data_IF_976725249487
#
_entry.id   IF_976725249487
#
_cell.length_a   1.000
_cell.length_b   1.000
_cell.length_c   1.000
_cell.angle_alpha   90.00
_cell.angle_beta   90.00
_cell.angle_gamma   90.00
#
_symmetry.space_group_name_H-M   'P 1'
#
loop_
_entity.id
_entity.type
_entity.pdbx_description
1 polymer ?
#
# COMPACT_ATOMS: atom_id res chain seq x y z
N UNK A 1 5.53 80.64 -17.50
CA UNK A 1 6.65 81.20 -17.14
C UNK A 1 7.65 80.83 -16.00
N UNK A 2 9.09 80.38 -16.52
CA UNK A 2 9.89 79.21 -15.05
C UNK A 2 10.66 80.15 -14.55
N UNK A 3 11.62 80.37 -13.26
CA UNK A 3 12.54 79.66 -13.34
C UNK A 3 13.30 78.64 -13.06
N UNK A 4 14.23 77.89 -13.93
CA UNK A 4 15.16 77.14 -13.43
C UNK A 4 16.76 78.06 -12.81
N UNK A 5 17.73 77.38 -12.47
CA UNK A 5 18.22 76.50 -11.78
C UNK A 5 19.16 76.99 -10.85
N UNK A 6 19.76 75.89 -9.83
CA UNK A 6 20.89 76.39 -9.22
C UNK A 6 21.48 75.03 -8.87
N UNK A 7 22.78 74.83 -9.60
CA UNK A 7 24.22 74.33 -9.31
C UNK A 7 24.39 73.23 -8.26
N UNK A 8 25.20 72.60 -8.04
CA UNK A 8 26.32 71.80 -8.47
C UNK A 8 27.30 71.80 -6.93
N UNK A 9 27.73 71.14 -6.43
CA UNK A 9 28.80 70.80 -5.84
C UNK A 9 29.28 69.27 -5.39
N UNK A 10 30.64 68.80 -6.06
CA UNK A 10 31.01 67.51 -6.00
C UNK A 10 31.88 68.06 -5.02
N UNK A 11 32.81 67.74 -4.90
CA UNK A 11 33.19 65.96 -3.88
C UNK A 11 33.56 65.70 -3.09
N UNK A 12 34.17 64.88 -2.24
CA UNK A 12 35.41 64.01 -2.49
C UNK A 12 35.56 62.64 -2.23
N UNK A 13 36.31 61.79 -2.98
CA UNK A 13 36.20 60.23 -3.13
C UNK A 13 37.04 59.91 -1.53
N UNK A 14 36.63 59.19 -1.22
CA UNK A 14 37.00 58.36 0.32
C UNK A 14 37.57 56.24 -0.47
N UNK A 15 38.63 56.53 -0.96
CA UNK A 15 39.13 54.75 -1.49
C UNK A 15 39.71 53.99 0.23
N UNK A 16 38.38 52.99 0.38
CA UNK A 16 38.60 51.82 0.98
C UNK A 16 38.29 50.36 0.32
N UNK A 17 39.25 49.58 0.31
CA UNK A 17 39.51 48.57 -0.26
C UNK A 17 38.30 47.30 0.09
N UNK A 18 37.62 46.66 -1.67
CA UNK A 18 36.70 45.73 -1.35
C UNK A 18 37.33 44.46 -1.09
N UNK A 19 36.59 43.76 0.62
CA UNK A 19 37.04 42.99 1.11
C UNK A 19 36.52 41.72 0.13
N UNK A 20 36.96 41.09 -0.40
CA UNK A 20 36.34 39.71 -1.03
C UNK A 20 35.98 38.83 -0.23
N UNK A 21 34.77 38.64 -0.17
CA UNK A 21 33.87 37.68 0.73
C UNK A 21 33.88 36.29 -0.31
N UNK A 22 34.94 35.76 -0.30
CA UNK A 22 34.71 34.44 -1.00
C UNK A 22 33.67 33.64 0.35
N UNK A 23 32.27 33.81 0.10
CA UNK A 23 31.34 32.20 0.34
C UNK A 23 32.31 30.88 0.29
N UNK A 24 33.05 30.54 1.51
CA UNK A 24 32.59 29.31 1.36
C UNK A 24 32.08 28.52 1.16
N UNK A 25 31.27 28.00 -0.33
CA UNK A 25 30.79 26.41 -0.41
C UNK A 25 31.27 25.16 0.85
N UNK A 26 30.74 25.36 2.13
CA UNK A 26 30.98 24.23 2.75
C UNK A 26 30.37 22.52 1.77
N UNK A 27 31.16 22.29 1.85
CA UNK A 27 31.13 20.95 1.21
C UNK A 27 30.70 20.43 1.65
N UNK A 28 29.44 19.60 2.49
CA UNK A 28 29.09 18.50 3.29
C UNK A 28 29.50 17.18 2.88
N UNK A 29 30.84 17.00 2.84
CA UNK A 29 31.47 15.73 3.05
C UNK A 29 30.79 15.03 4.32
N UNK A 30 30.70 13.97 4.79
CA UNK A 30 30.35 13.23 5.85
C UNK A 30 31.50 13.13 6.49
N UNK A 31 31.44 13.15 8.41
CA UNK A 31 32.43 13.33 8.94
C UNK A 31 33.65 12.08 8.71
N UNK A 32 34.78 11.87 8.27
CA UNK A 32 35.52 10.61 8.47
C UNK A 32 35.62 10.27 9.79
N UNK A 33 35.55 8.85 9.84
CA UNK A 33 35.14 8.04 11.16
C UNK A 33 36.50 8.25 12.13
N UNK A 34 36.78 8.33 13.31
CA UNK A 34 38.26 8.43 13.95
C UNK A 34 39.33 7.35 13.85
N UNK A 35 40.14 7.42 13.32
CA UNK A 35 41.63 6.61 13.15
C UNK A 35 41.01 5.53 14.11
N UNK A 36 40.85 4.29 13.73
CA UNK A 36 40.79 3.17 15.19
C UNK A 36 39.24 2.61 15.37
N UNK A 37 38.47 3.26 15.00
CA UNK A 37 37.09 2.56 14.90
C UNK A 37 36.70 1.35 13.92
N UNK A 38 36.08 0.03 14.37
CA UNK A 38 35.91 -0.35 13.51
C UNK A 38 34.99 -0.25 12.17
N UNK A 39 35.22 -0.32 11.46
CA UNK A 39 34.16 0.37 9.91
C UNK A 39 33.02 -0.17 10.13
N UNK A 40 32.47 -1.48 10.11
CA UNK A 40 30.97 -1.74 10.19
C UNK A 40 30.61 -0.90 11.37
N UNK A 41 30.89 -0.89 12.20
CA UNK A 41 30.45 -0.06 13.96
C UNK A 41 29.77 1.33 13.50
N UNK A 42 30.89 1.78 12.40
CA UNK A 42 31.03 3.25 12.21
C UNK A 42 29.78 3.25 11.39
N UNK A 43 29.87 2.74 10.06
CA UNK A 43 28.67 2.24 9.19
C UNK A 43 27.15 2.32 10.00
N UNK A 44 27.03 1.73 10.70
CA UNK A 44 25.90 0.80 11.86
C UNK A 44 24.98 2.13 12.27
N UNK A 45 26.22 3.01 13.25
CA UNK A 45 25.78 4.30 14.06
C UNK A 45 25.31 5.56 12.98
N UNK A 46 25.96 5.27 11.59
CA UNK A 46 25.72 6.59 11.04
C UNK A 46 24.12 5.91 10.41
N UNK A 47 23.79 4.70 9.77
CA UNK A 47 22.71 4.38 9.59
C UNK A 47 21.73 5.00 10.83
N UNK A 48 22.20 3.89 11.44
CA UNK A 48 20.86 4.04 12.81
C UNK A 48 20.64 5.86 12.89
N UNK A 49 21.38 6.78 12.92
CA UNK A 49 21.51 8.27 12.95
C UNK A 49 20.77 8.48 12.10
N UNK A 50 20.77 8.02 10.93
CA UNK A 50 19.98 8.48 9.44
C UNK A 50 18.64 8.69 9.25
N UNK A 51 18.25 7.11 10.28
CA UNK A 51 17.11 6.42 10.11
C UNK A 51 16.37 6.15 11.07
N UNK A 52 16.90 7.16 12.55
CA UNK A 52 16.37 6.70 13.83
C UNK A 52 15.04 7.05 14.20
N UNK A 53 13.93 7.68 12.92
CA UNK A 53 12.72 7.91 12.97
C UNK A 53 11.95 6.18 12.52
N UNK A 54 12.74 6.10 11.57
CA UNK A 54 12.34 5.23 10.71
C UNK A 54 11.87 3.56 11.64
N UNK A 55 13.38 3.86 12.41
CA UNK A 55 13.56 2.50 13.21
C UNK A 55 12.74 2.78 14.53
N UNK A 56 12.32 3.89 15.12
CA UNK A 56 11.64 4.13 16.49
C UNK A 56 10.15 4.04 16.05
N UNK A 57 9.82 4.08 14.86
CA UNK A 57 8.44 3.77 14.25
C UNK A 57 7.99 2.47 13.64
N UNK A 58 9.11 1.48 13.33
CA UNK A 58 9.25 0.36 12.72
C UNK A 58 8.48 -0.68 15.03
N UNK A 59 9.88 -0.09 15.58
CA UNK A 59 9.90 -0.40 16.79
C UNK A 59 8.56 -0.48 17.93
N UNK A 60 8.01 0.72 17.81
CA UNK A 60 6.66 1.57 17.99
C UNK A 60 5.80 0.70 17.48
N UNK A 61 5.54 0.79 15.93
CA UNK A 61 4.18 -0.46 15.50
C UNK A 61 4.37 -1.49 15.61
N UNK A 62 5.56 -2.60 15.85
CA UNK A 62 5.66 -3.99 15.92
C UNK A 62 5.70 -4.23 17.14
N UNK A 63 5.78 -3.85 18.55
CA UNK A 63 5.35 -3.86 19.80
C UNK A 63 3.96 -3.22 19.72
N UNK A 64 2.80 -2.33 19.44
CA UNK A 64 1.76 -2.43 19.22
C UNK A 64 0.64 -3.26 18.26
N UNK A 65 1.33 -3.90 17.30
CA UNK A 65 0.24 -4.57 16.64
C UNK A 65 0.46 -6.16 17.17
N UNK A 66 2.49 -6.47 17.92
CA UNK A 66 2.18 -7.78 18.36
C UNK A 66 1.53 -8.08 19.06
N UNK A 67 1.09 -6.61 19.96
CA UNK A 67 0.85 -6.85 21.73
C UNK A 67 -1.01 -6.90 21.15
N UNK A 68 -1.54 -6.25 20.05
CA UNK A 68 -2.90 -6.52 19.64
C UNK A 68 -3.29 -7.83 19.25
N UNK A 69 -2.32 -8.30 18.10
CA UNK A 69 -1.95 -9.63 17.69
C UNK A 69 -2.38 -10.85 19.12
N UNK A 70 -1.74 -10.47 20.22
CA UNK A 70 -1.68 -11.43 21.27
C UNK A 70 -1.72 -12.78 20.80
N UNK A 71 -2.20 -13.79 21.50
CA UNK A 71 -2.08 -15.08 20.93
C UNK A 71 -2.12 -15.57 19.88
N UNK A 72 -2.73 -14.64 18.65
CA UNK A 72 -2.12 -15.39 17.04
C UNK A 72 -0.77 -15.12 16.77
N UNK A 73 -0.22 -13.87 17.34
CA UNK A 73 1.26 -13.60 17.33
C UNK A 73 2.55 -15.00 17.13
N UNK A 74 2.00 -15.77 17.81
CA UNK A 74 2.66 -17.30 18.14
C UNK A 74 1.58 -18.18 17.48
N UNK A 75 0.71 -18.02 16.52
CA UNK A 75 0.25 -19.36 15.96
C UNK A 75 0.14 -19.33 14.33
N UNK A 76 -0.16 -19.54 13.48
CA UNK A 76 0.20 -19.69 11.88
C UNK A 76 -1.72 -18.84 12.16
N UNK A 77 -1.89 -18.76 10.84
CA UNK A 77 -3.06 -17.94 11.03
C UNK A 77 -4.02 -19.11 9.83
N UNK A 78 -5.41 -19.22 10.18
CA UNK A 78 -6.27 -20.10 9.84
C UNK A 78 -6.11 -19.96 7.93
N UNK A 79 -5.91 -19.18 7.08
CA UNK A 79 -5.40 -19.07 5.83
C UNK A 79 -4.14 -18.96 5.61
N UNK A 80 -2.97 -19.76 5.97
CA UNK A 80 -1.65 -19.30 5.48
C UNK A 80 -1.46 -19.90 4.03
N UNK A 81 -2.02 -19.50 2.97
CA UNK A 81 -2.10 -19.93 1.45
C UNK A 81 -1.02 -19.90 1.20
N UNK A 82 -0.03 -18.65 1.14
CA UNK A 82 1.30 -18.60 0.81
C UNK A 82 2.18 -19.33 1.21
N UNK A 83 2.03 -19.85 2.75
CA UNK A 83 3.46 -20.43 3.25
C UNK A 83 2.93 -22.13 2.65
N UNK A 84 1.69 -22.71 2.13
CA UNK A 84 1.93 -23.57 1.62
C UNK A 84 2.31 -23.67 0.04
N UNK A 85 2.25 -22.39 -0.57
CA UNK A 85 2.64 -22.00 -2.03
C UNK A 85 4.12 -22.57 -1.76
N UNK A 86 4.83 -21.49 -0.81
CA UNK A 86 6.00 -21.40 -0.92
C UNK A 86 6.79 -22.64 -0.83
N UNK A 87 6.45 -23.57 0.45
CA UNK A 87 6.54 -25.03 0.10
C UNK A 87 6.53 -26.11 -0.41
N UNK A 88 5.64 -25.75 -1.25
CA UNK A 88 5.32 -26.37 -2.40
C UNK A 88 6.54 -25.98 -3.58
N UNK A 89 6.66 -25.00 -3.84
CA UNK A 89 8.22 -24.58 -4.69
C UNK A 89 9.01 -25.20 -4.40
N UNK A 90 9.33 -24.95 -3.01
CA UNK A 90 10.78 -25.91 -2.31
C UNK A 90 11.14 -27.54 -2.61
N UNK A 91 9.58 -28.17 -2.41
CA UNK A 91 9.47 -29.28 -3.21
C UNK A 91 9.72 -29.86 -4.52
N UNK A 92 9.70 -28.85 -5.41
CA UNK A 92 10.05 -28.66 -6.63
C UNK A 92 8.68 -28.99 -7.47
N UNK A 93 7.33 -28.89 -6.52
CA UNK A 93 6.19 -28.87 -7.25
C UNK A 93 5.72 -27.48 -7.47
N UNK A 94 4.35 -27.14 -8.49
CA UNK A 94 3.71 -26.03 -9.16
C UNK A 94 2.26 -25.63 -8.25
N UNK A 95 1.98 -26.79 -7.99
CA UNK A 95 0.50 -27.72 -7.34
C UNK A 95 0.67 -27.49 -5.73
N UNK A 96 -0.57 -27.49 -5.00
CA UNK A 96 -0.36 -27.80 -3.26
C UNK A 96 -1.02 -29.17 -3.26
N UNK A 97 -0.33 -29.87 -2.47
CA UNK A 97 -0.68 -31.08 -2.09
C UNK A 97 -2.44 -30.81 -1.09
N UNK A 98 -3.32 -31.52 -1.71
CA UNK A 98 -4.39 -31.57 -1.03
C UNK A 98 -4.53 -32.08 0.07
N UNK A 99 -3.83 -32.96 0.47
CA UNK A 99 -3.50 -34.00 1.90
C UNK A 99 -3.23 -33.21 2.96
N UNK A 100 -2.45 -32.44 2.68
CA UNK A 100 -1.58 -30.98 3.71
C UNK A 100 -2.50 -29.57 3.87
N UNK A 101 -3.52 -29.57 3.16
CA UNK A 101 -4.12 -28.30 3.48
C UNK A 101 -4.92 -28.21 4.71
N UNK A 102 -5.40 -27.08 5.04
CA UNK A 102 -5.88 -27.38 6.61
C UNK A 102 -7.44 -26.68 6.73
N UNK A 103 -7.88 -26.33 5.29
CA UNK A 103 -9.32 -26.41 4.57
C UNK A 103 -9.28 -26.40 3.17
N UNK A 104 -10.46 -26.32 2.63
CA UNK A 104 -10.54 -26.06 1.53
C UNK A 104 -11.29 -24.87 0.77
N UNK A 105 -11.37 -23.64 2.16
CA UNK A 105 -11.71 -22.61 1.65
C UNK A 105 -10.70 -21.36 0.97
N UNK A 106 -11.35 -21.01 -0.21
CA UNK A 106 -10.71 -20.07 -1.38
C UNK A 106 -9.47 -20.55 -1.78
N UNK A 107 -9.01 -21.66 -2.36
CA UNK A 107 -8.20 -22.41 -2.66
C UNK A 107 -9.12 -22.82 -4.27
N UNK A 108 -8.28 -22.54 -5.60
CA UNK A 108 -8.36 -22.27 -6.86
C UNK A 108 -8.32 -24.54 -6.97
N UNK A 109 -9.40 -24.87 -7.79
CA UNK A 109 -9.02 -26.46 -8.06
C UNK A 109 -9.23 -25.97 -9.29
N UNK A 110 -7.85 -27.18 -9.93
CA UNK A 110 -8.20 -26.91 -11.71
C UNK A 110 -8.29 -28.68 -11.93
N UNK A 111 -9.34 -28.86 -12.62
CA UNK A 111 -9.51 -30.34 -13.19
C UNK A 111 -8.85 -30.07 -14.90
N UNK A 112 -8.87 -31.25 -15.88
CA UNK A 112 -8.21 -31.05 -16.85
C UNK A 112 -9.93 -31.75 -17.82
N UNK A 113 -10.27 -31.35 -18.60
CA UNK A 113 -11.55 -31.84 -19.22
C UNK A 113 -11.09 -31.69 -20.89
N UNK A 114 -10.69 -32.36 -21.54
CA UNK A 114 -10.77 -32.38 -22.87
C UNK A 114 -9.41 -31.05 -23.56
N UNK A 115 -8.46 -31.53 -22.71
CA UNK A 115 -6.89 -30.37 -23.06
C UNK A 115 -7.83 -29.07 -21.83
N UNK A 116 -8.91 -28.66 -21.73
CA UNK A 116 -9.12 -27.34 -21.14
C UNK A 116 -9.31 -27.84 -19.26
N UNK A 117 -8.69 -26.24 -19.19
CA UNK A 117 -8.93 -26.33 -17.78
C UNK A 117 -10.29 -25.60 -17.21
N UNK A 118 -10.55 -26.48 -16.07
CA UNK A 118 -12.09 -25.75 -15.79
C UNK A 118 -11.67 -26.02 -14.23
N UNK A 119 -12.96 -25.63 -13.51
CA UNK A 119 -12.92 -25.15 -11.83
C UNK A 119 -13.53 -26.93 -11.97
N UNK A 120 -13.04 -27.13 -10.26
CA UNK A 120 -13.30 -29.00 -9.82
C UNK A 120 -14.67 -28.63 -9.41
N UNK A 121 -16.06 -29.27 -10.00
CA UNK A 121 -16.82 -29.37 -8.80
C UNK A 121 -17.27 -30.80 -8.75
N UNK A 122 -18.31 -30.98 -8.20
CA UNK A 122 -19.01 -32.27 -7.62
C UNK A 122 -17.96 -32.81 -6.59
N UNK A 123 -17.72 -34.03 -7.28
CA UNK A 123 -16.95 -35.73 -6.33
C UNK A 123 -15.84 -34.79 -6.67
N UNK A 124 -14.21 -34.80 -6.08
CA UNK A 124 -12.98 -34.77 -6.10
C UNK A 124 -12.51 -35.57 -6.77
N UNK A 125 -11.29 -35.64 -7.72
CA UNK A 125 -11.16 -36.57 -8.36
C UNK A 125 -9.33 -36.85 -8.13
N UNK A 126 -8.51 -37.66 -8.28
CA UNK A 126 -7.20 -38.33 -7.74
C UNK A 126 -6.39 -36.65 -8.83
N UNK A 127 -6.49 -36.43 -9.92
CA UNK A 127 -5.88 -35.79 -11.03
C UNK A 127 -6.14 -34.43 -10.57
N UNK A 128 -7.16 -33.83 -10.17
CA UNK A 128 -7.55 -32.31 -9.38
C UNK A 128 -5.94 -31.70 -8.92
N UNK A 129 -5.91 -31.12 -9.46
CA UNK A 129 -4.59 -29.81 -9.12
C UNK A 129 -5.32 -28.67 -8.26
N UNK A 130 -4.64 -28.88 -7.31
CA UNK A 130 -4.71 -27.11 -6.30
C UNK A 130 -3.82 -26.42 -6.18
N UNK A 131 -4.33 -25.15 -6.62
CA UNK A 131 -3.20 -23.99 -6.62
C UNK A 131 -3.51 -22.70 -5.58
N UNK A 132 -2.49 -21.74 -5.07
CA UNK A 132 -3.31 -20.38 -4.43
C UNK A 132 -4.13 -19.62 -5.67
N UNK A 133 -4.97 -19.17 -4.86
CA UNK A 133 -6.32 -18.31 -5.94
C UNK A 133 -5.78 -16.68 -5.89
N UNK A 134 -4.85 -16.35 -5.16
CA UNK A 134 -4.28 -15.12 -5.30
C UNK A 134 -2.69 -14.91 -5.71
N UNK A 135 -2.46 -13.15 -5.89
CA UNK A 135 -1.19 -13.02 -6.74
C UNK A 135 0.00 -13.85 -5.70
N UNK A 136 1.25 -14.59 -6.59
CA UNK A 136 2.01 -14.98 -5.72
C UNK A 136 3.16 -14.72 -4.68
N UNK A 137 3.36 -13.04 -4.93
CA UNK A 137 4.41 -12.15 -4.43
C UNK A 137 4.65 -12.50 -3.61
N UNK A 138 3.86 -12.55 -2.22
CA UNK A 138 3.54 -13.02 -1.00
C UNK A 138 4.63 -13.94 -0.45
N UNK A 139 4.45 -14.61 -1.06
CA UNK A 139 4.90 -16.35 -1.24
C UNK A 139 6.49 -16.33 -1.39
N UNK A 140 6.78 -15.42 -2.39
CA UNK A 140 8.34 -15.12 -3.23
C UNK A 140 8.98 -14.91 -2.13
N UNK A 141 8.49 -13.82 -0.91
CA UNK A 141 9.11 -12.89 -0.02
C UNK A 141 9.36 -13.80 1.21
N UNK A 142 8.32 -14.85 1.51
CA UNK A 142 7.94 -16.10 2.66
C UNK A 142 9.37 -16.97 2.20
N UNK A 143 9.43 -17.34 0.86
CA UNK A 143 10.29 -18.15 0.54
C UNK A 143 11.59 -18.45 1.39
N UNK A 144 12.19 -17.89 2.06
CA UNK A 144 13.58 -17.96 2.52
C UNK A 144 12.94 -18.25 4.00
N UNK A 145 12.11 -18.00 4.98
CA UNK A 145 11.62 -18.10 5.87
C UNK A 145 11.06 -19.81 5.98
N UNK A 146 10.09 -19.64 4.91
CA UNK A 146 9.39 -21.15 5.13
C UNK A 146 10.88 -22.43 4.62
N UNK A 147 11.78 -21.94 3.58
CA UNK A 147 12.94 -23.03 3.60
C UNK A 147 13.45 -23.22 5.19
N UNK A 148 13.14 -22.46 5.79
CA UNK A 148 13.94 -22.70 7.10
C UNK A 148 12.75 -23.32 8.39
N UNK A 149 11.79 -23.40 8.18
CA UNK A 149 10.47 -23.63 8.98
C UNK A 149 9.41 -24.70 8.29
N UNK A 150 9.65 -24.90 6.69
CA UNK A 150 8.50 -25.46 6.68
C UNK A 150 7.14 -24.72 6.56
N UNK A 151 6.09 -25.60 6.96
CA UNK A 151 4.84 -25.50 7.21
C UNK A 151 4.21 -25.40 8.54
N UNK A 152 5.44 -24.59 9.40
CA UNK A 152 5.49 -24.00 10.86
C UNK A 152 5.32 -22.85 11.07
N UNK A 153 5.93 -22.20 9.38
CA UNK A 153 6.46 -20.99 9.54
C UNK A 153 4.93 -19.90 10.04
N UNK A 154 5.31 -18.78 10.77
CA UNK A 154 4.12 -18.31 11.31
C UNK A 154 3.78 -17.02 10.49
N UNK A 155 2.71 -17.11 9.43
CA UNK A 155 2.51 -15.91 8.75
C UNK A 155 1.58 -14.36 9.51
N UNK A 156 1.48 -14.98 10.61
CA UNK A 156 0.85 -13.68 11.28
C UNK A 156 2.06 -13.11 12.15
N UNK A 157 2.70 -13.34 12.74
CA UNK A 157 3.81 -12.70 12.98
C UNK A 157 4.79 -11.94 11.98
N UNK A 158 5.02 -12.60 10.92
CA UNK A 158 5.07 -12.24 9.63
C UNK A 158 4.66 -10.59 9.13
N UNK A 159 3.37 -10.91 9.27
CA UNK A 159 2.50 -9.86 8.53
C UNK A 159 2.90 -8.88 9.54
N UNK A 160 2.63 -9.08 10.90
CA UNK A 160 3.04 -7.53 11.94
C UNK A 160 4.27 -7.10 11.39
N UNK A 161 5.48 -8.16 11.07
CA UNK A 161 6.93 -7.23 10.93
C UNK A 161 6.44 -6.96 9.90
N UNK A 162 5.91 -6.86 8.49
CA UNK A 162 5.52 -6.43 7.44
C UNK A 162 4.67 -4.83 8.02
N UNK A 163 4.07 -5.22 8.52
CA UNK A 163 2.97 -4.32 9.21
C UNK A 163 3.71 -2.86 9.72
N UNK A 164 4.48 -3.26 10.52
CA UNK A 164 5.66 -2.70 11.06
C UNK A 164 6.58 -1.26 9.89
N UNK A 165 7.03 -2.91 9.47
CA UNK A 165 7.80 -2.35 8.17
C UNK A 165 6.96 -1.11 7.36
N UNK A 166 5.76 -1.51 6.66
CA UNK A 166 5.18 -0.51 5.72
C UNK A 166 4.87 0.74 6.70
N UNK A 167 4.80 1.17 7.92
CA UNK A 167 4.65 2.20 8.91
C UNK A 167 6.23 3.37 8.86
N UNK A 168 7.28 2.34 8.98
CA UNK A 168 8.54 3.11 8.89
C UNK A 168 9.14 3.33 6.96
N UNK A 169 8.11 2.72 6.37
CA UNK A 169 8.05 3.19 4.84
C UNK A 169 7.30 4.02 4.61
N UNK A 170 6.35 4.58 4.98
CA UNK A 170 5.45 5.47 4.85
C UNK A 170 6.00 6.74 5.49
N UNK A 171 6.45 6.25 6.86
CA UNK A 171 7.05 7.93 7.42
C UNK A 171 8.41 8.13 5.93
N UNK A 172 9.19 7.39 5.58
CA UNK A 172 10.64 7.35 4.66
C UNK A 172 9.99 7.97 3.28
N UNK A 173 9.06 7.63 2.77
CA UNK A 173 7.94 8.17 1.90
C UNK A 173 7.71 9.97 2.16
N UNK A 174 6.80 9.82 2.99
CA UNK A 174 6.66 11.32 3.64
C UNK A 174 8.23 12.24 4.02
N UNK A 175 8.80 12.21 4.25
CA UNK A 175 10.17 12.74 4.37
C UNK A 175 10.76 12.90 3.48
N UNK A 176 11.09 11.67 2.39
CA UNK A 176 11.34 12.30 0.76
C UNK A 176 10.36 13.15 0.06
N UNK A 177 9.12 12.95 0.24
CA UNK A 177 8.52 14.09 -0.29
C UNK A 177 8.74 15.55 0.28
N UNK A 178 8.58 16.06 1.36
CA UNK A 178 9.29 17.04 2.22
C UNK A 178 10.59 17.49 1.70
N UNK A 179 11.77 16.62 1.61
CA UNK A 179 12.89 16.91 0.90
C UNK A 179 12.62 17.46 -0.83
N UNK A 180 11.88 16.90 -1.10
CA UNK A 180 11.32 16.88 -2.49
C UNK A 180 10.78 18.88 -2.68
N UNK A 181 10.44 19.16 -1.89
CA UNK A 181 9.53 20.18 -1.65
C UNK A 181 7.86 19.75 -2.03
N UNK A 182 7.92 18.51 -2.48
CA UNK A 182 5.81 18.44 -1.98
C UNK A 182 5.31 18.61 -1.05
N UNK A 183 5.57 18.83 0.11
CA UNK A 183 4.79 18.97 1.02
C UNK A 183 5.58 19.69 1.88
N UNK A 184 4.80 20.36 3.03
CA UNK A 184 5.51 21.54 3.54
C UNK A 184 5.46 20.87 5.12
N UNK A 185 4.84 19.52 5.35
CA UNK A 185 4.97 19.30 6.43
C UNK A 185 6.47 18.75 7.13
N UNK A 186 6.39 18.87 8.40
CA UNK A 186 7.87 19.02 9.36
C UNK A 186 7.97 17.25 9.72
N UNK A 187 9.13 17.21 10.33
CA UNK A 187 9.47 16.28 11.31
C UNK A 187 8.31 15.32 11.89
N UNK A 188 7.38 16.01 12.76
CA UNK A 188 6.85 15.71 13.66
C UNK A 188 5.24 15.33 12.81
N UNK A 189 4.89 16.30 11.66
CA UNK A 189 3.20 16.06 11.08
C UNK A 189 3.69 14.53 10.30
N UNK A 190 4.88 14.53 9.75
CA UNK A 190 4.94 13.15 8.77
C UNK A 190 5.38 11.95 10.14
N UNK A 191 5.47 12.37 11.33
CA UNK A 191 5.22 11.06 12.37
C UNK A 191 3.47 10.55 12.74
N UNK A 192 2.98 11.95 12.74
CA UNK A 192 1.36 11.41 13.21
C UNK A 192 1.04 11.32 11.98
N UNK A 193 1.47 11.57 10.71
CA UNK A 193 0.62 10.92 9.64
C UNK A 193 1.12 9.28 9.65
N UNK A 194 2.19 8.82 9.85
CA UNK A 194 2.54 7.45 10.02
C UNK A 194 1.67 6.90 10.93
N UNK A 195 1.33 7.38 12.24
CA UNK A 195 0.76 6.91 13.16
C UNK A 195 -0.89 6.73 12.81
N UNK A 196 -1.33 7.43 12.25
CA UNK A 196 -2.77 7.42 11.71
C UNK A 196 -2.49 6.61 10.39
N UNK A 197 -1.40 6.32 9.64
CA UNK A 197 -1.59 4.91 8.51
C UNK A 197 -1.88 3.35 9.69
N UNK A 198 -0.60 3.71 10.93
CA UNK A 198 -1.10 2.33 11.48
C UNK A 198 -1.97 2.07 12.64
N UNK A 199 -2.34 2.95 12.82
CA UNK A 199 -3.54 3.28 13.87
C UNK A 199 -4.66 3.61 13.66
N UNK A 200 -5.01 4.64 12.72
CA UNK A 200 -6.24 5.31 12.36
C UNK A 200 -6.95 4.97 10.95
N UNK A 201 -6.32 4.08 10.57
CA UNK A 201 -7.06 3.18 9.57
C UNK A 201 -7.30 1.68 9.14
N UNK A 202 -7.92 1.49 8.50
CA UNK A 202 -8.29 -0.21 8.65
C UNK A 202 -6.82 -1.05 8.28
N UNK A 203 -5.79 -0.67 8.33
CA UNK A 203 -4.17 -0.95 8.30
C UNK A 203 -4.06 -1.68 9.87
N UNK A 204 -5.05 -1.11 10.79
CA UNK A 204 -4.64 -1.75 12.57
C UNK A 204 -4.97 -3.17 11.98
N UNK A 205 -6.41 -3.39 12.07
CA UNK A 205 -7.05 -4.62 12.38
C UNK A 205 -6.53 -5.32 11.13
N UNK A 206 -5.94 -5.40 9.94
CA UNK A 206 -5.21 -6.09 8.92
C UNK A 206 -3.86 -6.60 9.23
N UNK A 207 -3.50 -5.60 9.72
CA UNK A 207 -1.88 -6.10 10.12
C UNK A 207 -1.57 -6.69 11.28
N UNK A 208 -2.57 -7.27 12.11
CA UNK A 208 -2.68 -7.79 13.76
C UNK A 208 -3.22 -9.42 12.55
N UNK A 209 -3.24 -10.22 11.81
CA UNK A 209 -3.95 -10.42 11.25
C UNK A 209 -3.03 -11.33 9.98
N UNK A 210 -3.08 -12.70 10.31
CA UNK A 210 -1.75 -13.45 8.89
C UNK A 210 -2.18 -14.46 7.86
N UNK A 211 -3.59 -13.98 7.69
CA UNK A 211 -4.63 -14.67 6.79
C UNK A 211 -4.38 -13.97 5.74
N UNK A 212 -4.40 -14.69 4.75
CA UNK A 212 -3.83 -14.24 3.01
C UNK A 212 -4.65 -13.28 2.45
N UNK A 213 -5.72 -12.72 2.90
CA UNK A 213 -6.34 -11.68 2.36
C UNK A 213 -5.84 -9.97 2.86
N UNK A 214 -6.12 -10.40 4.56
CA UNK A 214 -5.29 -9.18 4.99
C UNK A 214 -3.45 -8.65 5.03
N UNK A 215 -3.14 -10.05 5.33
CA UNK A 215 -1.48 -10.20 4.85
C UNK A 215 -0.99 -9.39 3.39
N UNK A 216 -1.81 -9.99 2.23
CA UNK A 216 -1.62 -9.48 0.82
C UNK A 216 -1.82 -7.88 0.60
N UNK A 217 -2.37 -7.62 1.50
CA UNK A 217 -2.96 -6.16 2.11
C UNK A 217 -1.75 -5.23 2.63
N UNK A 218 -1.70 -5.71 3.77
CA UNK A 218 -0.56 -4.76 4.45
C UNK A 218 0.58 -4.87 3.83
N UNK A 219 1.41 -5.57 2.96
CA UNK A 219 2.18 -5.89 2.06
C UNK A 219 2.24 -5.08 0.31
N UNK A 220 1.00 -4.76 0.13
CA UNK A 220 0.32 -3.99 -0.88
C UNK A 220 0.96 -2.58 -0.47
N UNK A 221 0.33 -2.18 0.89
CA UNK A 221 0.79 -0.78 0.89
C UNK A 221 2.52 -0.58 1.66
N UNK A 222 2.94 -1.31 1.60
CA UNK A 222 4.63 -1.33 2.21
C UNK A 222 5.23 -1.20 0.95
N UNK A 223 4.82 -2.17 -0.13
CA UNK A 223 5.19 -2.15 -1.55
C UNK A 223 4.70 -0.37 -3.01
N UNK A 224 3.69 -0.19 -1.84
CA UNK A 224 2.91 0.68 -2.87
C UNK A 224 4.41 2.61 -1.88
N UNK A 225 4.25 2.36 -1.03
CA UNK A 225 5.39 3.47 -0.37
C UNK A 225 6.39 3.28 -1.19
N UNK A 226 7.45 1.70 -1.98
CA UNK A 226 8.33 2.00 -2.24
C UNK A 226 8.33 2.59 -3.83
N UNK A 227 7.16 1.94 -4.20
CA UNK A 227 6.61 2.40 -5.74
C UNK A 227 6.74 3.93 -5.84
N UNK A 228 5.69 4.72 -4.63
CA UNK A 228 5.54 5.74 -5.02
C UNK A 228 6.65 6.57 -4.70
N UNK A 229 7.60 6.37 -3.69
CA UNK A 229 8.90 7.15 -3.65
C UNK A 229 9.91 7.31 -5.13
N UNK A 230 9.64 5.88 -5.73
CA UNK A 230 10.69 5.80 -7.04
C UNK A 230 9.98 6.51 -8.23
N UNK A 231 8.81 6.37 -7.98
CA UNK A 231 7.67 7.06 -8.79
C UNK A 231 7.73 8.75 -9.32
N UNK A 232 7.98 9.06 -8.05
CA UNK A 232 7.89 10.93 -7.97
C UNK A 232 8.45 11.22 -9.16
N UNK A 233 8.24 12.41 -9.93
CA UNK A 233 9.16 12.84 -11.18
C UNK A 233 9.52 12.36 -12.22
N UNK A 234 8.73 10.66 -11.84
CA UNK A 234 9.46 9.67 -12.71
C UNK A 234 11.44 9.73 -12.77
N UNK A 235 11.39 9.69 -11.18
CA UNK A 235 12.89 9.88 -11.04
C UNK A 235 13.67 8.84 -11.26
N UNK A 236 13.24 7.39 -11.01
CA UNK A 236 14.06 6.05 -11.01
C UNK A 236 12.62 4.99 -11.69
N UNK A 237 12.96 5.34 -12.74
CA UNK A 237 11.54 4.17 -13.67
C UNK A 237 11.94 2.55 -13.26
N UNK A 238 13.29 2.88 -13.41
CA UNK A 238 13.62 0.78 -13.37
C UNK A 238 12.80 0.27 -11.89
N UNK A 239 13.36 1.17 -11.07
CA UNK A 239 12.68 0.79 -9.58
C UNK A 239 11.60 0.94 -9.65
N UNK A 240 11.31 1.76 -9.64
CA UNK A 240 9.58 2.14 -9.99
C UNK A 240 8.54 1.31 -10.19
N UNK A 241 9.31 0.52 -11.50
CA UNK A 241 8.95 -0.32 -12.32
C UNK A 241 8.40 -1.76 -11.64
N UNK A 242 9.94 -2.06 -10.70
CA UNK A 242 10.21 -3.42 -9.84
C UNK A 242 9.23 -3.25 -8.59
N UNK A 243 8.82 -2.33 -8.26
CA UNK A 243 8.39 -2.01 -7.12
C UNK A 243 6.72 -1.77 -6.92
N UNK A 244 6.05 -1.42 -8.32
CA UNK A 244 4.87 -1.65 -9.22
C UNK A 244 4.60 -3.25 -9.40
N UNK A 245 5.53 -3.73 -9.70
CA UNK A 245 5.23 -4.89 -10.38
C UNK A 245 5.08 -5.88 -9.17
N UNK A 246 6.18 -6.05 -8.02
CA UNK A 246 5.81 -6.43 -7.13
C UNK A 246 4.67 -6.25 -5.87
N UNK A 247 4.12 -4.91 -6.25
CA UNK A 247 2.60 -4.35 -5.22
C UNK A 247 1.69 -5.21 -6.49
N UNK A 248 1.28 -5.50 -7.74
CA UNK A 248 0.19 -5.90 -8.51
C UNK A 248 0.76 -7.31 -8.26
N UNK A 249 1.81 -8.20 -8.19
CA UNK A 249 1.78 -9.66 -7.86
C UNK A 249 1.44 -9.42 -6.74
N UNK A 250 1.30 -8.98 -5.06
CA UNK A 250 0.82 -8.65 -4.34
C UNK A 250 -0.64 -8.73 -3.86
N UNK A 251 -1.57 -7.67 -4.67
CA UNK A 251 -2.98 -6.93 -4.92
C UNK A 251 -2.96 -6.92 -6.33
N UNK A 252 -3.43 -7.73 -7.31
CA UNK A 252 -4.16 -7.56 -8.34
C UNK A 252 -4.99 -5.60 -8.80
N UNK A 253 -5.37 -4.83 -8.14
CA UNK A 253 -6.03 -3.88 -7.99
C UNK A 253 -5.14 -2.84 -8.65
N UNK A 254 -3.88 -2.93 -7.55
CA UNK A 254 -2.85 -2.21 -7.86
C UNK A 254 -2.02 -2.25 -9.01
N UNK A 255 -2.55 -2.68 -10.10
CA UNK A 255 -2.59 -2.40 -11.94
C UNK A 255 -2.67 -1.03 -12.01
N UNK A 256 -3.67 -0.95 -11.84
CA UNK A 256 -4.41 0.77 -11.97
C UNK A 256 -3.25 1.78 -11.31
N UNK A 257 -2.68 1.40 -10.32
CA UNK A 257 -1.70 2.92 -9.57
C UNK A 257 -0.69 2.96 -11.12
N UNK A 258 -0.25 1.82 -11.72
CA UNK A 258 0.53 2.15 -12.91
C UNK A 258 0.22 3.83 -13.46
N UNK A 259 -1.34 4.40 -13.85
CA UNK A 259 -1.37 5.83 -13.91
C UNK A 259 -0.70 7.03 -13.40
N UNK A 260 -0.44 6.60 -11.84
CA UNK A 260 0.64 7.29 -11.10
C UNK A 260 1.88 7.76 -12.13
N UNK A 261 3.18 6.19 -12.25
CA UNK A 261 3.87 6.60 -12.93
C UNK A 261 3.65 7.25 -14.23
N UNK A 262 2.59 6.74 -15.09
CA UNK A 262 2.21 7.81 -16.48
C UNK A 262 2.16 9.16 -16.35
N UNK A 263 1.37 9.69 -15.07
CA UNK A 263 1.22 10.96 -14.71
C UNK A 263 2.53 11.94 -14.78
N UNK A 264 3.24 11.41 -13.82
CA UNK A 264 4.46 11.76 -13.53
C UNK A 264 5.65 11.62 -14.45
N UNK A 265 5.14 10.57 -15.54
CA UNK A 265 6.40 10.49 -16.36
C UNK A 265 6.13 11.65 -17.63
N UNK A 266 4.74 11.75 -17.82
CA UNK A 266 4.32 12.61 -18.94
C UNK A 266 4.54 14.44 -18.05
N UNK A 267 4.10 14.70 -16.93
CA UNK A 267 3.80 15.73 -16.24
C UNK A 267 4.78 15.96 -15.21
N UNK A 268 6.08 16.01 -14.64
CA UNK A 268 7.01 15.93 -14.05
C UNK A 268 6.75 17.36 -13.58
N UNK A 269 6.57 18.42 -14.22
CA UNK A 269 6.93 19.78 -13.44
C UNK A 269 5.43 20.56 -13.04
N UNK A 270 5.63 21.70 -12.20
CA UNK A 270 4.17 22.31 -11.70
C UNK A 270 2.89 22.90 -12.47
N UNK A 271 3.18 23.14 -13.89
CA UNK A 271 2.11 23.32 -14.53
C UNK A 271 1.69 22.02 -15.75
N UNK A 272 1.08 21.36 -15.17
CA UNK A 272 0.79 19.85 -15.79
C UNK A 272 0.07 20.25 -17.02
N UNK A 273 -0.81 21.53 -17.51
CA UNK A 273 -1.78 21.85 -18.59
C UNK A 273 -0.60 21.90 -19.71
N UNK A 274 0.20 22.92 -19.62
CA UNK A 274 1.22 23.34 -20.24
C UNK A 274 1.91 22.41 -20.85
N UNK A 275 2.30 21.21 -19.66
CA UNK A 275 3.24 20.37 -20.35
C UNK A 275 2.86 19.96 -20.95
N UNK A 276 1.02 19.22 -21.19
CA UNK A 276 0.19 18.38 -21.50
C UNK A 276 0.36 18.93 -23.37
N UNK A 277 0.05 20.41 -23.33
CA UNK A 277 0.13 20.90 -24.56
C UNK A 277 1.40 21.13 -25.02
N UNK A 278 2.64 20.62 -24.77
CA UNK A 278 4.28 21.01 -25.12
C UNK A 278 4.30 19.17 -25.43
N UNK A 279 3.40 18.32 -25.13
CA UNK A 279 3.71 16.37 -25.15
C UNK A 279 4.05 16.49 -26.54
N UNK A 280 3.43 16.42 -27.93
CA UNK A 280 3.46 16.27 -28.87
C UNK A 280 4.69 17.12 -29.57
N UNK A 281 5.56 17.26 -29.17
CA UNK A 281 6.70 17.99 -29.63
C UNK A 281 7.91 17.39 -28.46
N UNK A 282 7.35 17.40 -26.80
CA UNK A 282 8.72 16.88 -25.83
C UNK A 282 8.66 15.29 -25.24
N UNK A 283 7.56 14.82 -25.82
CA UNK A 283 7.66 13.09 -25.78
C UNK A 283 8.32 12.16 -25.54
N UNK A 284 9.48 12.01 -26.12
CA UNK A 284 10.77 11.39 -25.97
C UNK A 284 11.37 11.06 -24.95
N UNK A 285 11.00 12.05 -24.10
CA UNK A 285 11.99 11.86 -22.59
C UNK A 285 10.98 10.89 -21.75
N UNK A 286 9.97 11.48 -22.14
CA UNK A 286 8.81 10.66 -21.11
C UNK A 286 8.82 9.24 -21.85
N UNK A 287 8.47 8.95 -23.34
CA UNK A 287 8.66 7.47 -23.46
C UNK A 287 9.98 7.01 -23.51
N UNK A 288 10.98 7.38 -23.11
CA UNK A 288 12.09 6.63 -22.36
C UNK A 288 11.89 6.50 -21.10
N UNK A 289 11.50 7.50 -20.38
CA UNK A 289 10.86 7.00 -18.93
C UNK A 289 9.69 5.67 -18.92
N UNK A 290 8.82 5.65 -19.78
CA UNK A 290 7.72 4.83 -20.04
C UNK A 290 8.55 3.43 -20.18
N UNK A 291 9.29 3.40 -21.28
CA UNK A 291 10.02 1.76 -21.45
C UNK A 291 11.20 1.22 -20.07
N UNK A 292 11.65 2.56 -19.35
CA UNK A 292 12.42 1.94 -18.49
C UNK A 292 11.67 1.80 -17.33
N UNK A 293 10.55 1.84 -16.89
CA UNK A 293 9.21 1.73 -15.81
C UNK A 293 8.94 0.62 -16.55
N UNK A 294 8.49 -0.18 -17.88
CA UNK A 294 8.04 -1.58 -18.02
C UNK A 294 9.12 -2.40 -18.15
N UNK A 295 10.53 -1.85 -18.80
CA UNK A 295 11.70 -3.11 -18.48
C UNK A 295 12.00 -3.39 -17.09
N UNK A 296 11.56 -2.70 -16.02
CA UNK A 296 11.59 -2.63 -14.83
C UNK A 296 10.29 -3.84 -14.37
N UNK A 297 9.22 -3.49 -14.72
CA UNK A 297 8.33 -3.94 -14.59
C UNK A 297 7.54 -5.73 -15.05
N UNK A 298 8.37 -5.76 -16.43
CA UNK A 298 8.49 -7.02 -17.46
C UNK A 298 9.18 -8.44 -16.42
N UNK A 299 10.22 -8.40 -16.15
CA UNK A 299 10.38 -9.73 -15.74
C UNK A 299 9.90 -10.48 -14.56
N UNK A 300 9.23 -9.74 -13.82
CA UNK A 300 7.86 -10.12 -12.54
C UNK A 300 6.87 -10.40 -13.35
N UNK A 301 6.63 -9.47 -13.98
CA UNK A 301 4.79 -9.72 -15.03
C UNK A 301 5.24 -10.97 -15.82
N UNK A 302 6.31 -11.28 -16.47
CA UNK A 302 6.29 -12.32 -17.77
C UNK A 302 6.42 -13.50 -16.67
N UNK A 303 7.10 -13.40 -15.65
CA UNK A 303 6.97 -14.66 -14.65
C UNK A 303 5.55 -14.97 -14.04
N UNK A 304 5.05 -14.27 -13.65
CA UNK A 304 3.93 -14.43 -13.43
C UNK A 304 2.76 -14.79 -14.08
N UNK A 305 2.72 -14.31 -15.25
CA UNK A 305 1.61 -14.88 -16.46
C UNK A 305 2.21 -16.17 -17.33
N UNK A 306 3.43 -16.38 -17.11
CA UNK A 306 3.82 -17.75 -17.44
C UNK A 306 3.25 -19.02 -16.26
N UNK A 307 3.62 -18.58 -14.98
CA UNK A 307 2.95 -19.08 -14.09
C UNK A 307 1.23 -18.97 -13.69
N UNK A 308 0.83 -18.05 -14.29
CA UNK A 308 -0.63 -18.38 -14.73
C UNK A 308 -1.15 -18.99 -15.64
N UNK A 309 -0.48 -19.19 -16.86
CA UNK A 309 -1.06 -19.71 -17.61
C UNK A 309 -0.68 -21.45 -17.91
N UNK A 310 0.51 -22.15 -16.76
CA UNK A 310 0.49 -22.90 -15.99
C UNK A 310 -0.72 -23.30 -15.43
N UNK A 311 -1.19 -22.41 -14.15
CA UNK A 311 -2.06 -22.95 -13.62
C UNK A 311 -3.17 -23.21 -14.19
N UNK A 312 -3.62 -21.99 -14.92
CA UNK A 312 -5.07 -21.92 -14.99
C UNK A 312 -5.28 -21.78 -16.87
N UNK A 313 -4.20 -22.08 -17.69
CA UNK A 313 -4.29 -21.54 -19.32
C UNK A 313 -4.65 -20.04 -19.63
N UNK A 314 -4.26 -19.09 -18.60
CA UNK A 314 -4.76 -17.70 -18.75
C UNK A 314 -3.84 -17.10 -18.32
N UNK A 315 -2.66 -15.76 -19.03
CA UNK A 315 -2.00 -14.97 -18.11
C UNK A 315 -2.83 -13.98 -17.18
N UNK A 316 -3.47 -13.60 -17.35
CA UNK A 316 -3.86 -12.57 -16.52
C UNK A 316 -5.26 -13.43 -15.39
N UNK A 317 -5.12 -14.63 -15.50
CA UNK A 317 -6.10 -15.29 -13.85
C UNK A 317 -4.98 -15.87 -12.88
N UNK A 318 -5.52 -15.44 -12.33
CA UNK A 318 -4.94 -15.92 -10.67
C UNK A 318 -5.79 -16.58 -9.59
N UNK A 319 -6.66 -17.17 -10.29
CA UNK A 319 -7.83 -18.36 -9.50
C UNK A 319 -8.64 -18.54 -8.91
N UNK A 320 -9.31 -16.93 -8.88
CA UNK A 320 -10.65 -16.54 -8.03
C UNK A 320 -12.12 -17.17 -8.96
N UNK A 321 -11.67 -17.58 -10.23
CA UNK A 321 -12.51 -18.11 -10.93
C UNK A 321 -13.16 -19.55 -10.58
N UNK A 322 -11.52 -20.23 -10.07
CA UNK A 322 -11.33 -21.45 -10.14
C UNK A 322 -11.72 -21.94 -8.39
N UNK A 323 -12.40 -21.23 -7.60
CA UNK A 323 -12.79 -21.23 -6.73
C UNK A 323 -13.26 -22.85 -5.83
N UNK A 324 -12.85 -24.10 -5.06
CA UNK A 324 -14.07 -24.87 -4.61
C UNK A 324 -14.89 -24.78 -4.08
N UNK A 325 -15.88 -25.21 -4.66
CA UNK A 325 -17.24 -25.05 -3.75
C UNK A 325 -17.10 -23.59 -2.71
N UNK A 326 -17.08 -22.79 -3.52
CA UNK A 326 -17.74 -21.36 -2.97
C UNK A 326 -18.29 -20.40 -3.16
N UNK A 327 -19.45 -20.18 -2.47
CA UNK A 327 -20.65 -19.53 -1.97
C UNK A 327 -20.50 -18.52 -3.04
N UNK A 328 -19.65 -18.01 -3.58
CA UNK A 328 -20.04 -16.93 -4.59
C UNK A 328 -19.71 -17.48 -6.18
N UNK A 329 -19.69 -18.85 -6.64
CA UNK A 329 -19.59 -19.51 -7.56
C UNK A 329 -20.46 -18.87 -8.48
N UNK A 330 -21.78 -19.66 -8.01
CA UNK A 330 -22.87 -18.99 -8.51
C UNK A 330 -22.96 -17.57 -9.19
N UNK A 331 -22.60 -16.30 -8.72
CA UNK A 331 -22.44 -15.11 -8.51
C UNK A 331 -21.35 -14.72 -9.77
N UNK A 332 -20.40 -15.39 -9.61
CA UNK A 332 -19.44 -15.36 -10.77
C UNK A 332 -19.65 -16.13 -12.36
N UNK A 333 -20.24 -17.53 -11.74
CA UNK A 333 -20.90 -17.74 -13.10
C UNK A 333 -21.76 -17.12 -14.05
N UNK A 334 -22.40 -16.45 -13.57
CA UNK A 334 -23.49 -15.89 -14.06
C UNK A 334 -23.24 -14.52 -14.34
N UNK A 335 -22.11 -13.40 -13.84
CA UNK A 335 -22.08 -12.14 -13.85
C UNK A 335 -20.44 -11.69 -13.82
N UNK A 336 -19.62 -13.12 -14.32
CA UNK A 336 -18.10 -12.98 -13.86
C UNK A 336 -17.89 -12.12 -12.42
N UNK A 337 -16.17 -11.95 -12.63
CA UNK A 337 -15.76 -11.15 -11.70
C UNK A 337 -15.83 -10.33 -11.15
N UNK A 338 -15.92 -9.09 -12.36
CA UNK A 338 -16.06 -7.76 -11.96
C UNK A 338 -17.69 -7.40 -13.50
N UNK A 339 -19.13 -7.26 -12.37
CA UNK A 339 -19.43 -6.36 -12.77
C UNK A 339 -20.48 -5.62 -12.08
N UNK A 340 -21.48 -4.46 -13.35
CA UNK A 340 -22.21 -3.20 -12.94
C UNK A 340 -23.00 -3.91 -11.59
N UNK A 341 -23.37 -5.68 -11.45
CA UNK A 341 -24.68 -5.51 -10.46
C UNK A 341 -23.91 -5.53 -8.92
N UNK A 342 -22.26 -5.97 -9.48
CA UNK A 342 -21.85 -5.92 -7.60
C UNK A 342 -21.62 -4.54 -7.31
N UNK A 343 -21.90 -3.17 -7.59
CA UNK A 343 -21.68 -2.05 -7.67
C UNK A 343 -22.60 -1.40 -6.60
N UNK A 344 -23.92 -1.75 -6.66
CA UNK A 344 -24.79 -0.87 -5.25
C UNK A 344 -24.22 -2.35 -4.18
N UNK A 345 -24.19 -3.13 -4.28
CA UNK A 345 -23.52 -3.70 -2.45
C UNK A 345 -22.23 -3.30 -2.23
N UNK A 346 -20.97 -3.03 -2.94
CA UNK A 346 -20.12 -2.77 -2.70
C UNK A 346 -20.30 -1.22 -2.34
N UNK A 347 -20.46 -0.39 -2.62
CA UNK A 347 -21.01 1.20 -2.48
C UNK A 347 -21.42 0.90 -1.26
N UNK A 348 -22.81 -0.07 -0.91
CA UNK A 348 -23.38 0.33 0.63
C UNK A 348 -22.46 -0.29 1.33
N UNK A 349 -21.41 -1.33 1.07
CA UNK A 349 -20.50 -2.13 1.78
C UNK A 349 -19.19 -0.31 2.48
N UNK A 350 -18.83 0.18 1.38
CA UNK A 350 -17.76 1.33 1.81
C UNK A 350 -18.44 2.50 1.84
N UNK A 351 -19.69 2.80 1.97
CA UNK A 351 -19.99 4.10 2.46
C UNK A 351 -21.18 4.28 2.72
N UNK A 352 -22.11 3.32 3.39
CA UNK A 352 -23.51 3.17 3.58
C UNK A 352 -23.61 2.96 4.88
N UNK A 353 -22.80 1.45 5.17
CA UNK A 353 -22.98 0.76 6.46
C UNK A 353 -22.42 1.31 7.92
N UNK A 354 -23.09 1.35 9.03
CA UNK A 354 -22.73 1.73 9.99
C UNK A 354 -22.61 0.94 11.17
N UNK A 355 -22.58 1.19 12.05
CA UNK A 355 -22.42 0.69 13.28
C UNK A 355 -24.09 0.48 14.09
N UNK A 356 -24.24 -1.04 14.43
CA UNK A 356 -25.78 -1.46 14.39
C UNK A 356 -25.79 -1.12 16.48
N UNK A 357 -26.80 -0.27 17.11
CA UNK A 357 -26.66 -0.50 18.61
C UNK A 357 -28.28 -0.92 18.95
N UNK A 358 -27.62 -2.08 19.88
CA UNK A 358 -28.62 -2.49 20.88
C UNK A 358 -28.83 -1.89 22.24
N UNK A 359 -30.26 -2.04 22.36
CA UNK A 359 -29.63 -1.70 23.52
C UNK A 359 -30.48 -2.38 25.03
N UNK A 360 -30.84 -3.36 24.64
CA UNK A 360 -31.07 -4.64 25.40
C UNK A 360 -30.83 -6.08 25.08
N UNK A 361 -29.69 -6.86 25.28
CA UNK A 361 -28.08 -5.77 26.18
C UNK A 361 -27.72 -5.09 25.50
N UNK A 362 -27.61 -3.74 26.05
CA UNK A 362 -26.54 -2.68 25.37
C UNK A 362 -25.16 -3.59 24.67
N UNK A 363 -25.49 -3.16 23.46
CA UNK A 363 -24.40 -4.27 22.77
C UNK A 363 -24.14 -2.89 21.46
N UNK A 364 -22.77 -2.40 20.89
CA UNK A 364 -22.26 -2.22 19.29
C UNK A 364 -21.81 -3.30 18.82
N UNK A 365 -22.33 -3.41 17.40
CA UNK A 365 -21.86 -4.23 16.67
C UNK A 365 -21.60 -3.55 15.35
N UNK A 366 -21.52 -4.42 14.13
CA UNK A 366 -21.15 -4.11 12.94
C UNK A 366 -21.40 -5.40 12.02
N UNK A 367 -21.59 -4.45 10.81
CA UNK A 367 -22.24 -5.47 9.67
C UNK A 367 -20.82 -6.79 8.91
N UNK A 368 -20.68 -7.53 8.68
CA UNK A 368 -19.51 -8.40 8.24
C UNK A 368 -19.28 -7.89 7.30
N UNK A 369 -19.95 -7.22 6.15
CA UNK A 369 -19.44 -6.49 5.01
C UNK A 369 -18.60 -5.59 4.95
N UNK A 370 -18.82 -4.84 6.87
CA UNK A 370 -17.53 -3.90 7.11
C UNK A 370 -18.72 -2.61 7.53
N UNK A 371 -17.79 -1.41 7.55
CA UNK A 371 -18.28 -0.29 8.15
C UNK A 371 -17.92 0.54 7.09
N UNK A 372 -18.70 1.87 7.34
CA UNK A 372 -18.25 3.15 5.97
C UNK A 372 -17.03 3.14 6.40
N UNK A 373 -16.64 3.83 5.12
CA UNK A 373 -14.95 4.61 4.88
C UNK A 373 -15.25 5.92 6.16
N UNK A 374 -16.29 6.55 6.10
CA UNK A 374 -16.27 8.28 6.57
C UNK A 374 -16.12 7.88 8.28
N UNK A 375 -16.27 6.64 8.51
CA UNK A 375 -15.92 5.92 10.26
C UNK A 375 -14.35 5.53 10.22
N UNK A 376 -13.64 4.87 9.27
CA UNK A 376 -12.23 4.27 9.23
C UNK A 376 -11.42 4.78 9.01
N UNK A 377 -12.34 6.00 7.57
CA UNK A 377 -10.90 6.90 7.69
C UNK A 377 -11.81 7.96 7.54
N UNK A 378 -12.07 8.47 8.75
CA UNK A 378 -12.71 9.85 8.45
C UNK A 378 -12.05 11.31 8.31
N UNK A 379 -10.81 10.94 8.09
CA UNK A 379 -10.10 11.98 7.39
C UNK A 379 -10.48 12.56 5.86
N UNK A 380 -11.61 11.98 5.14
CA UNK A 380 -11.60 11.86 4.02
C UNK A 380 -12.29 13.39 3.78
N UNK A 381 -13.07 13.57 5.07
CA UNK A 381 -14.03 15.30 4.72
C UNK A 381 -12.81 16.07 4.46
N UNK A 382 -11.68 16.05 4.78
CA UNK A 382 -10.63 17.16 4.51
C UNK A 382 -10.38 17.49 3.22
N UNK A 383 -9.87 16.05 2.40
CA UNK A 383 -10.03 15.59 1.05
C UNK A 383 -11.03 16.67 -0.03
N UNK A 384 -11.73 16.30 0.95
CA UNK A 384 -13.42 16.97 -0.38
C UNK A 384 -13.12 18.49 -0.23
N UNK A 385 -12.30 19.09 0.66
CA UNK A 385 -11.95 20.45 0.65
C UNK A 385 -11.00 21.05 1.46
N UNK A 386 -9.84 20.76 0.01
CA UNK A 386 -8.23 20.72 0.59
C UNK A 386 -8.04 22.29 0.33
N UNK A 387 -7.21 22.83 1.47
CA UNK A 387 -6.63 24.31 1.10
C UNK A 387 -5.84 24.50 0.38
N UNK A 388 -4.72 23.44 -0.52
CA UNK A 388 -3.85 23.68 -1.36
C UNK A 388 -4.54 22.55 -2.28
N UNK A 389 -3.74 22.76 -3.28
CA UNK A 389 -3.63 21.92 -4.69
C UNK A 389 -2.70 21.78 -5.23
N UNK A 390 -1.42 20.93 -4.59
CA UNK A 390 -0.22 21.08 -5.20
C UNK A 390 0.10 20.02 -6.36
N UNK A 391 0.67 20.01 -7.20
CA UNK A 391 1.16 19.21 -8.17
C UNK A 391 0.70 17.64 -8.51
N UNK A 392 1.23 17.18 -7.60
CA UNK A 392 0.38 15.61 -6.82
C UNK A 392 -1.02 15.56 -6.15
N UNK A 393 -1.47 16.69 -6.28
CA UNK A 393 -2.93 16.43 -5.93
C UNK A 393 -3.77 15.91 -7.22
N UNK A 394 -3.61 15.94 -8.23
CA UNK A 394 -4.15 15.68 -9.31
C UNK A 394 -4.37 13.61 -9.98
N UNK A 395 -2.73 13.72 -9.92
CA UNK A 395 -2.16 12.22 -9.88
C UNK A 395 -2.65 11.60 -8.94
N UNK A 396 -2.92 12.05 -7.70
CA UNK A 396 -2.80 10.97 -6.47
C UNK A 396 -4.71 10.56 -6.48
N UNK A 397 -5.49 11.87 -6.97
CA UNK A 397 -7.09 11.15 -6.88
C UNK A 397 -7.70 10.75 -7.85
N UNK A 398 -6.73 10.78 -9.14
CA UNK A 398 -6.79 9.98 -10.29
C UNK A 398 -6.58 8.39 -10.24
N UNK A 399 -5.72 8.04 -9.24
CA UNK A 399 -4.65 6.59 -8.76
C UNK A 399 -5.81 6.69 -7.77
N UNK A 400 -6.43 7.05 -7.13
CA UNK A 400 -7.29 6.73 -5.61
C UNK A 400 -8.75 6.22 -6.90
N UNK A 401 -9.21 6.90 -7.74
CA UNK A 401 -10.04 6.64 -8.51
C UNK A 401 -10.02 5.23 -8.98
N UNK A 402 -9.03 5.04 -9.58
CA UNK A 402 -8.89 3.91 -10.94
C UNK A 402 -8.05 2.68 -10.17
N UNK A 403 -7.60 2.79 -9.10
CA UNK A 403 -7.47 1.88 -7.92
C UNK A 403 -8.76 1.66 -6.89
N UNK A 404 -9.64 2.50 -6.79
CA UNK A 404 -10.94 1.96 -6.01
C UNK A 404 -11.99 1.10 -6.86
N UNK A 405 -11.55 1.47 -7.89
CA UNK A 405 -12.97 0.55 -9.48
C UNK A 405 -13.17 -0.74 -9.03
N UNK A 406 -11.61 -1.85 -9.25
CA UNK A 406 -11.95 -2.76 -9.12
C UNK A 406 -12.68 -3.48 -7.78
N UNK A 407 -12.20 -2.50 -6.65
CA UNK A 407 -13.17 -2.89 -5.44
C UNK A 407 -14.82 -2.53 -5.34
N UNK A 408 -15.17 -1.81 -6.25
CA UNK A 408 -16.41 -1.37 -6.70
C UNK A 408 -17.32 -2.41 -7.50
N UNK A 409 -16.57 -3.27 -8.41
CA UNK A 409 -16.94 -3.86 -9.54
C UNK A 409 -17.03 -5.52 -9.20
N UNK A 410 -15.85 -5.56 -8.14
CA UNK A 410 -15.98 -6.93 -7.60
C UNK A 410 -16.95 -8.19 -7.33
N UNK A 411 -16.76 -9.33 -7.33
CA UNK A 411 -17.84 -9.78 -7.13
C UNK A 411 -18.12 -10.41 -5.55
N UNK A 412 -17.34 -10.17 -4.95
CA UNK A 412 -17.18 -9.96 -3.44
C UNK A 412 -17.39 -8.86 -2.89
N UNK A 413 -17.68 -8.02 -1.25
CA UNK A 413 -17.78 -6.82 -0.52
C UNK A 413 -16.36 -7.44 0.20
N UNK A 414 -15.60 -8.12 0.48
CA UNK A 414 -14.56 -8.76 1.27
C UNK A 414 -15.32 -9.00 2.53
N UNK A 415 -16.06 -9.92 2.70
CA UNK A 415 -17.32 -10.47 3.86
C UNK A 415 -16.00 -10.73 4.77
N UNK A 416 -16.52 -10.89 5.77
CA UNK A 416 -15.99 -11.05 7.53
C UNK A 416 -14.51 -9.96 7.66
N UNK A 417 -15.52 -9.08 7.91
CA UNK A 417 -14.13 -7.73 7.71
C UNK A 417 -14.77 -6.90 8.75
N UNK A 418 -14.17 -6.06 9.59
CA UNK A 418 -14.35 -4.62 9.77
C UNK A 418 -15.08 -3.63 9.44
N UNK A 419 -14.05 -2.96 8.26
CA UNK A 419 -14.54 -2.02 7.42
C UNK A 419 -13.86 -2.30 6.03
N UNK A 420 -14.27 -1.77 5.07
CA UNK A 420 -14.59 -1.82 3.45
C UNK A 420 -12.54 -2.00 3.26
N UNK A 421 -12.21 -3.15 3.64
CA UNK A 421 -10.65 -3.17 3.66
C UNK A 421 -9.75 -3.24 2.45
N UNK A 422 -10.66 -3.43 1.01
CA UNK A 422 -10.39 -3.11 -0.25
C UNK A 422 -9.64 -1.90 -0.84
N UNK A 423 -9.92 -0.54 0.39
CA UNK A 423 -9.68 0.60 0.91
C UNK A 423 -7.97 0.81 0.70
N UNK A 424 -7.31 -0.41 1.14
CA UNK A 424 -6.38 0.03 1.57
C UNK A 424 -5.29 -0.29 0.62
N UNK A 425 -5.67 -0.67 -0.54
CA UNK A 425 -5.00 -0.69 -1.84
C UNK A 425 -4.53 0.71 -2.24
N UNK A 426 -5.57 1.62 -2.20
CA UNK A 426 -5.61 3.05 -1.90
C UNK A 426 -5.30 3.78 -0.98
N UNK A 427 -5.69 3.49 0.30
CA UNK A 427 -5.13 4.68 1.40
C UNK A 427 -3.84 5.07 1.67
N UNK A 428 -2.69 5.02 1.14
CA UNK A 428 -1.59 5.15 1.10
C UNK A 428 -1.91 6.47 0.30
N UNK A 429 -2.40 6.68 -1.06
CA UNK A 429 -2.68 7.57 -1.47
C UNK A 429 -3.59 8.95 -1.35
N UNK A 430 -4.74 8.13 -0.36
CA UNK A 430 -5.54 9.20 0.63
C UNK A 430 -4.75 10.34 1.91
N UNK A 431 -3.84 9.32 2.07
CA UNK A 431 -2.74 10.09 3.18
C UNK A 431 -1.78 10.65 2.47
N UNK A 432 -1.54 10.51 1.65
CA UNK A 432 -0.43 11.65 0.69
C UNK A 432 -1.35 13.10 0.02
N UNK A 433 -2.51 12.75 -0.21
CA UNK A 433 -3.42 13.79 -0.60
C UNK A 433 -4.09 14.58 0.55
N UNK A 434 -4.03 14.06 1.60
CA UNK A 434 -3.95 14.91 3.05
C UNK A 434 -2.76 15.40 3.47
N UNK A 435 -1.74 14.84 3.45
CA UNK A 435 -0.02 15.46 3.66
C UNK A 435 0.00 16.90 2.95
N UNK A 436 -0.58 16.46 1.24
CA UNK A 436 -0.50 17.69 0.39
C UNK A 436 -1.26 18.96 0.26
N UNK A 437 -2.52 18.87 1.33
CA UNK A 437 -3.83 19.30 1.27
C UNK A 437 -4.02 20.37 1.80
N UNK A 438 -3.04 20.91 2.68
CA UNK A 438 -2.62 22.37 3.73
C UNK A 438 -3.38 22.19 4.68
N UNK A 439 -4.21 21.20 5.16
CA UNK A 439 -4.78 21.28 6.38
C UNK A 439 -3.54 21.28 7.97
N UNK A 440 -3.35 21.84 8.67
CA UNK A 440 -2.76 22.01 9.72
C UNK A 440 -2.93 20.84 10.53
N UNK A 441 -2.27 20.13 11.01
CA UNK A 441 -2.45 19.36 12.55
C UNK A 441 -2.50 19.48 13.55
N UNK A 442 -2.32 21.08 13.90
CA UNK A 442 -2.81 21.40 15.37
C UNK A 442 -3.99 22.30 14.85
N UNK A 443 -5.23 21.62 14.10
CA UNK A 443 -6.31 22.46 14.11
C UNK A 443 -6.56 21.46 15.05
N UNK A 444 -8.25 21.78 15.53
CA UNK A 444 -8.64 21.18 16.61
C UNK A 444 -9.71 20.18 15.92
N UNK A 445 -10.19 20.67 14.76
CA UNK A 445 -11.27 19.77 13.73
C UNK A 445 -10.60 18.53 13.07
N UNK A 446 -8.96 19.03 12.90
CA UNK A 446 -8.44 17.69 12.44
C UNK A 446 -8.33 16.57 13.69
N UNK A 447 -7.55 17.07 14.81
CA UNK A 447 -6.88 16.43 15.95
C UNK A 447 -8.50 15.93 16.31
N UNK A 448 -9.51 16.21 16.04
CA UNK A 448 -10.74 15.60 16.54
C UNK A 448 -11.11 14.68 15.75
N UNK A 449 -11.08 14.80 14.33
CA UNK A 449 -11.05 13.50 12.98
C UNK A 449 -9.96 12.62 13.11
N UNK A 450 -8.88 12.71 13.42
CA UNK A 450 -7.84 11.62 13.56
C UNK A 450 -8.45 11.26 14.61
N UNK A 451 -8.25 11.58 15.69
CA UNK A 451 -8.79 10.96 17.31
C UNK A 451 -10.05 10.08 17.09
N UNK A 452 -10.67 10.45 16.62
CA UNK A 452 -12.03 9.60 16.39
C UNK A 452 -11.34 8.13 15.04
N UNK A 453 -11.09 8.43 14.05
CA UNK A 453 -9.77 7.43 13.33
C UNK A 453 -9.53 6.35 13.98
N UNK A 454 -8.33 6.95 15.06
CA UNK A 454 -8.12 6.18 15.93
C UNK A 454 -8.66 5.38 16.69
N UNK A 455 -9.72 5.80 17.49
CA UNK A 455 -10.90 5.10 18.32
C UNK A 455 -11.71 3.82 17.58
N UNK A 456 -12.08 4.77 16.74
CA UNK A 456 -12.81 3.68 15.31
C UNK A 456 -12.36 1.97 15.08
N UNK A 457 -10.80 2.51 14.85
CA UNK A 457 -10.01 1.08 14.19
C UNK A 457 -9.29 1.07 15.40
N UNK A 458 -9.03 1.16 16.61
CA UNK A 458 -8.61 0.68 17.84
C UNK A 458 -10.19 -0.26 18.22
N UNK A 459 -11.30 0.09 18.10
CA UNK A 459 -12.28 -0.77 18.43
C UNK A 459 -12.16 -2.08 17.19
N UNK A 460 -12.13 -1.95 16.05
CA UNK A 460 -12.26 -2.63 15.05
C UNK A 460 -11.06 -4.19 15.09
N UNK A 461 -9.90 -3.36 16.02
CA UNK A 461 -8.89 -4.31 16.05
C UNK A 461 -9.20 -5.27 17.31
N UNK A 462 -10.12 -4.64 18.25
CA UNK A 462 -10.35 -5.36 19.90
C UNK A 462 -11.31 -6.49 19.22
N UNK A 463 -12.70 -5.62 18.69
CA UNK A 463 -13.76 -6.38 18.52
C UNK A 463 -13.96 -7.39 17.36
N UNK A 464 -13.24 -7.10 16.14
CA UNK A 464 -13.23 -8.09 15.42
C UNK A 464 -12.51 -9.30 15.43
N UNK A 465 -11.93 -9.69 16.76
CA UNK A 465 -11.27 -10.50 17.22
C UNK A 465 -12.16 -11.49 18.15
N UNK A 466 -13.11 -11.14 18.91
CA UNK A 466 -14.29 -11.43 18.98
C UNK A 466 -15.54 -12.15 18.62
N UNK A 467 -15.36 -11.47 17.19
CA UNK A 467 -16.44 -11.32 16.65
C UNK A 467 -16.56 -12.55 15.34
N UNK A 468 -15.25 -13.37 15.71
CA UNK A 468 -14.99 -14.21 14.45
C UNK A 468 -14.85 -16.06 15.35
N UNK A 469 -14.72 -15.73 16.89
CA UNK A 469 -15.60 -16.91 18.02
C UNK A 469 -17.08 -16.70 17.65
N UNK A 470 -17.62 -15.82 17.73
CA UNK A 470 -18.70 -15.33 17.85
C UNK A 470 -19.74 -16.31 16.27
N UNK A 471 -19.26 -15.72 15.38
CA UNK A 471 -19.61 -16.57 13.96
C UNK A 471 -19.78 -17.89 13.78
N UNK A 472 -18.06 -18.38 14.27
CA UNK A 472 -17.88 -19.57 13.80
C UNK A 472 -19.16 -20.78 15.05
N UNK A 473 -19.85 -19.55 15.55
CA UNK A 473 -21.04 -20.65 16.49
C UNK A 473 -22.34 -20.36 16.08
N UNK A 474 -22.60 -19.94 14.54
CA UNK A 474 -23.74 -19.69 13.69
C UNK A 474 -23.60 -20.09 12.94
#
# INVERSE_FOLDING_TARGET
MPPAPATASEPPESTAPLSSSTAATESTQPPTPPAGANPVRSAVRLWLSAYRVEVMLFLIAFAVLSSFSSQRFFRQSAAPHFIYQAQSWLEGRLDVDPRVLPNLEDWACVRVVDGHKVRCEGRLLRDDRWFVSFPSFPAVVMLPFVALHGYQFNDTSFGVFVGALAVALFYSLLRFLAQEGETERNRNDNVVLSLVLAFGTLFFYCAIRGEVWFGAQVMGVALTCLYVRNAVKARRPVLAGVFYSMAVLTRTPLVFAGLFFVLEALCPGPDRLAQLKALPTAWKPAFRKLLLFGAGAAPLALLAAAYNVYRFGKPGEFGHSYFYNNRVNADIDRFGLFNLEYLSRNIQAAFLKLPQVSLSPPRLSYDPHGLTLLLTLPLLVFLLVPRTRPRLHLPLWLTVAVCALPGLFYQNTGYMQFGFRFSLDYTPYLLLLFAIGGWSLRNRAVVAVLALGVLVNFWGAVAFRGYTEFVRNW
#
